data_IF_498342097238
#
_entry.id   IF_498342097238
#
_cell.length_a   1.000
_cell.length_b   1.000
_cell.length_c   1.000
_cell.angle_alpha   90.00
_cell.angle_beta   90.00
_cell.angle_gamma   90.00
#
_symmetry.space_group_name_H-M   'P 1'
#
loop_
_entity.id
_entity.type
_entity.pdbx_description
1 polymer ?
#
# COMPACT_ATOMS: atom_id res chain seq x y z
N UNK A 1 10.95 65.51 27.96
CA UNK A 1 12.35 64.92 27.19
C UNK A 1 12.01 63.95 27.23
N UNK A 2 11.32 62.82 26.35
CA UNK A 2 11.59 61.35 26.67
C UNK A 2 11.83 60.90 25.10
N UNK A 3 12.78 59.65 25.22
CA UNK A 3 12.93 59.39 23.54
C UNK A 3 12.80 57.92 23.68
N UNK A 4 11.58 57.18 23.03
CA UNK A 4 12.22 55.52 22.60
C UNK A 4 12.55 55.30 21.81
N UNK A 5 13.44 54.64 22.06
CA UNK A 5 14.24 53.40 21.26
C UNK A 5 13.49 52.63 20.91
N UNK A 6 13.49 52.60 19.19
CA UNK A 6 12.67 50.99 18.70
C UNK A 6 13.60 50.51 18.46
N UNK A 7 14.29 48.90 18.74
CA UNK A 7 14.82 47.83 18.19
C UNK A 7 14.53 47.34 17.04
N UNK A 8 14.48 47.73 16.00
CA UNK A 8 14.39 47.05 15.08
C UNK A 8 15.28 45.37 14.65
N UNK A 9 14.55 44.12 15.26
CA UNK A 9 15.57 42.86 15.10
C UNK A 9 15.28 42.36 13.23
N UNK A 10 16.41 42.74 12.58
CA UNK A 10 17.07 42.09 11.01
C UNK A 10 16.79 40.65 11.37
N UNK A 11 15.69 40.10 11.02
CA UNK A 11 15.35 38.60 10.76
C UNK A 11 16.17 38.39 9.25
N UNK A 12 17.69 37.41 9.65
CA UNK A 12 18.50 36.88 8.78
C UNK A 12 17.61 35.61 8.19
N UNK A 13 16.48 35.79 7.56
CA UNK A 13 16.51 34.45 6.63
C UNK A 13 17.27 33.68 5.90
N UNK A 14 18.62 32.69 6.54
CA UNK A 14 18.98 31.90 5.64
C UNK A 14 18.08 31.04 4.84
N UNK A 15 18.16 31.27 3.80
CA UNK A 15 18.04 30.02 2.64
C UNK A 15 19.34 29.44 2.21
N UNK A 16 18.85 28.41 3.02
CA UNK A 16 19.39 26.89 2.68
C UNK A 16 18.53 25.98 1.85
N UNK A 17 19.09 26.46 0.44
CA UNK A 17 18.92 25.47 -0.49
C UNK A 17 18.45 24.67 -0.23
N UNK A 18 17.78 23.88 -0.46
CA UNK A 18 17.72 21.92 -0.09
C UNK A 18 18.67 21.81 -1.02
N UNK A 19 19.38 20.44 -0.63
CA UNK A 19 20.32 19.97 -1.45
C UNK A 19 19.44 19.02 -2.71
N UNK A 20 19.89 19.43 -3.75
CA UNK A 20 19.58 19.06 -5.37
C UNK A 20 19.02 17.43 -5.13
N UNK A 21 18.33 16.96 -5.02
CA UNK A 21 17.38 15.77 -4.98
C UNK A 21 18.35 14.94 -5.73
N UNK A 22 19.18 13.93 -5.35
CA UNK A 22 19.66 12.65 -6.11
C UNK A 22 18.63 12.14 -7.03
N UNK A 23 18.62 12.25 -8.67
CA UNK A 23 17.64 11.32 -9.42
C UNK A 23 17.64 10.26 -8.61
N UNK A 24 16.94 9.71 -8.03
CA UNK A 24 17.30 8.36 -7.59
C UNK A 24 16.69 7.80 -8.67
N UNK A 25 17.84 6.99 -9.16
CA UNK A 25 17.96 6.04 -10.19
C UNK A 25 17.05 5.21 -9.75
N UNK A 26 15.82 5.52 -11.28
CA UNK A 26 15.14 4.55 -10.64
C UNK A 26 14.64 2.91 -10.46
N UNK A 27 14.14 2.66 -8.81
CA UNK A 27 14.11 1.01 -8.68
C UNK A 27 14.16 0.24 -9.89
N UNK A 28 14.32 -0.95 -10.13
CA UNK A 28 13.67 -2.12 -11.01
C UNK A 28 13.16 -2.58 -10.18
N UNK A 29 12.04 -3.35 -10.04
CA UNK A 29 11.35 -4.86 -9.59
C UNK A 29 12.59 -5.40 -9.14
N UNK A 30 12.97 -6.12 -8.13
CA UNK A 30 14.63 -6.80 -8.06
C UNK A 30 13.32 -8.68 -8.51
N UNK A 31 13.95 -9.53 -9.60
CA UNK A 31 12.71 -10.40 -9.87
C UNK A 31 13.62 -11.56 -8.41
N UNK A 32 12.37 -12.51 -8.38
CA UNK A 32 12.07 -13.38 -7.01
C UNK A 32 12.66 -14.82 -7.84
N UNK A 33 13.28 -15.52 -7.29
CA UNK A 33 13.08 -16.94 -7.21
C UNK A 33 13.02 -17.71 -5.95
N UNK A 34 12.17 -18.15 -5.31
CA UNK A 34 11.73 -18.69 -4.29
C UNK A 34 11.66 -19.74 -4.24
N UNK A 35 12.05 -20.93 -2.93
CA UNK A 35 11.95 -22.39 -2.81
C UNK A 35 10.54 -22.43 -2.40
N UNK A 36 10.53 -23.64 -2.88
CA UNK A 36 8.91 -23.81 -2.07
C UNK A 36 9.09 -25.52 -1.78
N UNK A 37 8.93 -25.15 0.03
CA UNK A 37 8.11 -23.48 0.26
C UNK A 37 9.47 -22.57 1.00
N UNK A 38 8.88 -21.71 0.48
CA UNK A 38 9.24 -20.16 0.86
C UNK A 38 10.32 -20.19 1.99
N UNK A 39 11.57 -19.96 2.18
CA UNK A 39 12.34 -19.98 3.39
C UNK A 39 12.02 -18.39 4.12
N UNK A 40 12.81 -18.22 5.26
CA UNK A 40 12.86 -17.72 5.64
C UNK A 40 13.57 -16.08 5.10
N UNK A 41 14.54 -16.40 4.41
CA UNK A 41 14.96 -15.33 3.95
C UNK A 41 14.09 -14.82 2.05
N UNK A 42 13.31 -15.73 1.47
CA UNK A 42 12.56 -15.63 0.76
C UNK A 42 11.58 -14.27 0.70
N UNK A 43 10.79 -14.83 2.41
CA UNK A 43 10.21 -13.90 2.86
C UNK A 43 10.63 -12.17 3.26
N UNK A 44 11.69 -12.70 3.79
CA UNK A 44 12.35 -11.80 3.91
C UNK A 44 12.61 -10.72 2.58
N UNK A 45 12.86 -10.70 1.68
CA UNK A 45 13.15 -10.51 0.20
C UNK A 45 11.98 -10.04 -0.52
N UNK A 46 10.91 -11.13 -0.01
CA UNK A 46 9.79 -10.23 -0.61
C UNK A 46 8.89 -9.33 0.21
N UNK A 47 8.97 -9.41 1.23
CA UNK A 47 9.04 -7.93 1.80
C UNK A 47 9.42 -6.80 1.63
N UNK A 48 10.91 -7.15 1.37
CA UNK A 48 11.71 -5.42 0.98
C UNK A 48 11.76 -5.21 -0.30
N UNK A 49 11.42 -5.89 -1.35
CA UNK A 49 11.01 -5.72 -2.74
C UNK A 49 9.49 -5.38 -2.82
N UNK A 50 8.80 -5.44 -2.06
CA UNK A 50 7.43 -5.36 -1.56
C UNK A 50 7.19 -3.34 -0.85
N UNK A 51 8.40 -3.09 -0.47
CA UNK A 51 7.99 -2.09 0.70
C UNK A 51 8.65 -1.24 -0.28
N UNK A 52 9.92 -1.54 -1.45
CA UNK A 52 10.19 -0.44 -2.88
C UNK A 52 9.32 -0.57 -3.72
N UNK A 53 8.32 -1.43 -4.18
CA UNK A 53 7.22 -1.07 -4.68
C UNK A 53 6.33 -0.28 -4.54
N UNK A 54 5.71 -0.26 -3.14
CA UNK A 54 4.77 0.35 -2.43
C UNK A 54 5.32 1.71 -2.57
N UNK A 55 6.55 2.04 -1.64
CA UNK A 55 7.30 3.44 -1.91
C UNK A 55 7.43 3.71 -3.33
N UNK A 56 7.11 3.53 -4.33
CA UNK A 56 7.70 3.72 -5.74
C UNK A 56 6.13 4.12 -6.42
N UNK A 57 5.47 3.43 -6.19
CA UNK A 57 3.96 3.94 -6.14
C UNK A 57 3.30 4.78 -5.57
N UNK A 58 3.89 5.27 -4.21
CA UNK A 58 3.34 6.03 -3.23
C UNK A 58 4.27 7.45 -4.08
N UNK A 59 5.78 7.04 -4.70
CA UNK A 59 6.38 8.82 -5.05
C UNK A 59 5.36 8.95 -6.33
N UNK A 60 4.82 8.03 -6.88
CA UNK A 60 3.92 8.67 -8.12
C UNK A 60 2.43 9.50 -7.48
N UNK A 61 1.71 8.75 -6.38
CA UNK A 61 0.60 9.16 -5.87
C UNK A 61 1.02 10.45 -5.45
N UNK A 62 2.07 10.61 -4.75
CA UNK A 62 2.13 11.87 -4.29
C UNK A 62 2.76 13.06 -5.54
N UNK A 63 3.02 12.79 -6.41
CA UNK A 63 3.14 13.51 -7.57
C UNK A 63 2.50 12.76 -8.61
N UNK A 64 1.19 13.29 -9.37
CA UNK A 64 0.71 12.42 -10.13
C UNK A 64 1.07 12.82 -11.31
N UNK A 65 1.20 14.08 -12.25
CA UNK A 65 1.49 14.61 -13.07
C UNK A 65 3.38 14.11 -13.81
N UNK A 66 3.62 12.98 -12.78
CA UNK A 66 5.38 13.15 -13.46
C UNK A 66 4.72 11.79 -14.59
N UNK A 67 5.12 11.60 -15.19
CA UNK A 67 4.86 10.43 -16.59
C UNK A 67 5.85 9.99 -15.97
N UNK A 68 7.22 9.93 -15.69
CA UNK A 68 8.39 8.96 -16.07
C UNK A 68 7.97 8.21 -14.63
N UNK A 69 7.47 8.70 -13.33
CA UNK A 69 7.09 7.87 -12.62
C UNK A 69 5.85 7.13 -12.49
N UNK A 70 4.62 7.67 -13.52
CA UNK A 70 4.02 6.68 -13.54
C UNK A 70 3.69 5.39 -14.32
N UNK A 71 5.50 5.46 -15.27
CA UNK A 71 5.49 4.22 -16.10
C UNK A 71 6.45 3.07 -15.01
N UNK A 72 7.08 3.62 -14.01
CA UNK A 72 7.81 3.31 -12.49
C UNK A 72 6.63 2.55 -12.10
N UNK A 73 5.85 3.49 -11.31
CA UNK A 73 4.58 3.11 -10.79
C UNK A 73 3.55 1.93 -10.81
N UNK A 74 3.40 1.61 -12.52
CA UNK A 74 2.91 0.45 -13.56
C UNK A 74 3.88 -0.53 -13.17
N UNK A 75 5.08 -0.57 -13.45
CA UNK A 75 5.94 -1.80 -13.26
C UNK A 75 5.81 -2.29 -12.07
N UNK A 76 5.98 -1.20 -11.09
CA UNK A 76 6.01 -2.00 -9.73
C UNK A 76 4.70 -2.54 -8.75
N UNK A 77 3.75 -2.15 -9.36
CA UNK A 77 2.65 -2.70 -9.18
C UNK A 77 2.11 -3.83 -9.94
N UNK A 78 2.88 -4.22 -10.67
CA UNK A 78 2.51 -5.61 -11.89
C UNK A 78 3.55 -6.41 -10.61
N UNK A 79 4.74 -6.32 -10.21
CA UNK A 79 5.55 -6.58 -9.26
C UNK A 79 5.07 -6.97 -8.34
N UNK A 80 4.43 -6.49 -7.72
CA UNK A 80 3.50 -6.89 -6.22
C UNK A 80 2.79 -8.21 -6.21
N UNK A 81 1.88 -8.99 -6.91
CA UNK A 81 1.27 -9.98 -6.80
C UNK A 81 2.78 -10.86 -6.83
N UNK A 82 4.01 -11.04 -7.72
CA UNK A 82 5.26 -11.87 -7.90
C UNK A 82 5.27 -11.95 -5.90
N UNK A 83 5.33 -10.93 -5.47
CA UNK A 83 5.66 -11.19 -3.74
C UNK A 83 4.29 -11.92 -3.21
N UNK A 84 3.09 -11.18 -3.66
CA UNK A 84 2.16 -11.75 -3.04
C UNK A 84 2.22 -13.40 -2.66
N UNK A 85 2.47 -14.26 -4.10
CA UNK A 85 2.40 -15.32 -4.26
C UNK A 85 3.55 -16.05 -3.36
N UNK A 86 4.67 -15.22 -3.08
CA UNK A 86 5.59 -15.86 -2.50
C UNK A 86 5.21 -15.98 -1.21
N UNK A 87 4.70 -14.59 -1.02
CA UNK A 87 4.13 -15.13 0.98
C UNK A 87 2.83 -15.94 0.73
N UNK A 88 2.17 -15.79 -0.19
CA UNK A 88 1.52 -17.08 0.02
C UNK A 88 1.45 -18.16 -0.01
N UNK A 89 2.82 -18.69 -0.46
CA UNK A 89 3.24 -20.22 -0.44
C UNK A 89 4.35 -20.50 0.93
N UNK A 90 4.06 -19.92 1.78
CA UNK A 90 4.33 -19.87 3.13
C UNK A 90 3.82 -21.15 3.70
N UNK A 91 4.02 -22.19 4.36
CA UNK A 91 3.61 -23.47 4.78
C UNK A 91 2.79 -22.89 6.07
N UNK A 92 1.70 -23.73 6.52
CA UNK A 92 0.80 -23.60 7.49
C UNK A 92 0.89 -21.93 7.81
N UNK A 93 0.58 -21.26 6.77
CA UNK A 93 -0.30 -19.58 6.77
C UNK A 93 -1.12 -19.53 8.41
N UNK A 94 -1.46 -19.27 9.37
CA UNK A 94 -2.39 -19.02 9.95
C UNK A 94 -4.35 -18.35 9.17
N UNK A 95 -5.05 -18.57 9.41
CA UNK A 95 -6.06 -18.34 8.95
C UNK A 95 -6.66 -16.55 8.50
N UNK A 96 -5.74 -15.91 9.07
CA UNK A 96 -5.42 -14.58 8.96
C UNK A 96 -4.79 -13.52 8.21
N UNK A 97 -3.61 -14.93 7.52
CA UNK A 97 -2.59 -14.33 7.05
C UNK A 97 -2.98 -14.79 5.90
N UNK A 98 -3.89 -16.02 5.41
CA UNK A 98 -4.90 -16.94 4.30
C UNK A 98 -5.99 -15.65 3.80
N UNK A 99 -6.62 -15.21 4.90
CA UNK A 99 -7.79 -14.13 4.42
C UNK A 99 -7.07 -12.70 4.16
N UNK A 100 -5.94 -12.61 4.25
CA UNK A 100 -5.16 -10.84 4.11
C UNK A 100 -5.05 -11.37 2.80
N UNK A 101 -4.04 -12.35 2.19
CA UNK A 101 -3.85 -12.85 0.68
C UNK A 101 -5.07 -13.03 0.25
N UNK A 102 -5.71 -13.44 0.67
CA UNK A 102 -7.48 -13.43 -0.48
C UNK A 102 -8.18 -12.24 -1.03
N UNK A 103 -7.56 -11.06 -0.15
CA UNK A 103 -8.26 -9.83 -0.23
C UNK A 103 -7.52 -9.19 -1.12
N UNK A 104 -5.79 -9.43 -0.79
CA UNK A 104 -4.72 -8.72 -1.43
C UNK A 104 -5.28 -9.18 -3.37
N UNK A 105 -4.95 -10.30 -3.38
CA UNK A 105 -5.69 -11.13 -4.85
C UNK A 105 -6.48 -10.62 -5.71
N UNK A 106 -7.75 -10.35 -4.83
CA UNK A 106 -8.99 -10.00 -5.46
C UNK A 106 -8.74 -8.36 -5.75
N UNK A 107 -7.61 -7.34 -5.12
CA UNK A 107 -7.26 -5.67 -5.23
C UNK A 107 -6.56 -5.82 -6.02
N UNK A 108 -5.51 -6.20 -5.90
CA UNK A 108 -4.45 -5.96 -7.14
C UNK A 108 -4.57 -5.45 -8.41
N UNK A 109 -5.46 -6.02 -9.09
CA UNK A 109 -5.58 -5.98 -10.66
C UNK A 109 -6.23 -4.22 -10.56
N UNK A 110 -6.93 -4.03 -9.90
CA UNK A 110 -7.36 -2.91 -9.78
C UNK A 110 -6.65 -1.67 -9.95
N UNK A 111 -5.41 -1.59 -9.18
CA UNK A 111 -4.62 -0.49 -8.75
C UNK A 111 -3.87 -0.75 -10.29
N UNK A 112 -3.32 -1.34 -10.85
CA UNK A 112 -2.33 -1.33 -12.22
C UNK A 112 -3.35 -1.20 -13.01
N UNK A 113 -5.03 -1.53 -13.42
CA UNK A 113 -5.83 -1.37 -14.30
C UNK A 113 -5.86 0.31 -14.32
N UNK A 114 -5.99 0.77 -13.04
CA UNK A 114 -6.29 2.50 -12.42
C UNK A 114 -4.92 3.23 -13.31
N UNK A 115 -4.03 2.49 -12.75
CA UNK A 115 -2.69 3.26 -13.38
C UNK A 115 -2.70 3.15 -14.67
N UNK A 116 -3.66 2.17 -15.80
CA UNK A 116 -2.97 2.03 -17.15
C UNK A 116 -3.71 2.55 -17.68
N UNK A 117 -5.13 2.79 -16.98
CA UNK A 117 -6.10 4.09 -17.26
C UNK A 117 -5.37 5.62 -17.30
N UNK A 118 -4.72 6.11 -16.23
CA UNK A 118 -4.69 7.40 -16.54
C UNK A 118 -3.32 7.14 -17.94
N UNK A 119 -2.62 6.10 -17.95
CA UNK A 119 -1.29 6.17 -18.94
C UNK A 119 -2.40 6.26 -20.46
N UNK A 120 -3.12 5.50 -20.68
CA UNK A 120 -4.02 5.57 -21.72
C UNK A 120 -4.86 6.69 -22.43
N UNK A 121 -4.44 7.51 -20.79
CA UNK A 121 -5.77 8.58 -21.18
C UNK A 121 -7.46 7.98 -21.05
N UNK A 122 -7.71 6.93 -20.54
CA UNK A 122 -8.98 6.51 -20.42
C UNK A 122 -9.59 6.72 -19.27
N UNK A 123 -9.04 7.39 -18.28
CA UNK A 123 -9.56 8.03 -17.00
C UNK A 123 -8.99 9.29 -16.58
N UNK A 124 -9.22 10.23 -16.00
CA UNK A 124 -8.24 11.42 -15.79
C UNK A 124 -7.24 11.09 -14.69
N UNK A 125 -5.97 11.98 -14.52
CA UNK A 125 -5.26 11.71 -13.49
C UNK A 125 -5.86 11.50 -12.04
N UNK A 126 -6.85 12.50 -11.49
CA UNK A 126 -7.33 12.90 -10.43
C UNK A 126 -8.20 11.32 -9.60
N UNK A 127 -8.88 11.40 -11.27
CA UNK A 127 -9.70 9.99 -10.75
C UNK A 127 -9.06 8.74 -10.48
N UNK A 128 -8.62 8.38 -11.19
CA UNK A 128 -7.28 7.17 -11.22
C UNK A 128 -6.73 7.26 -9.61
N UNK A 129 -5.80 8.23 -9.77
CA UNK A 129 -5.10 8.49 -8.63
C UNK A 129 -6.05 8.58 -7.34
N UNK A 130 -7.00 8.87 -6.98
CA UNK A 130 -8.19 8.75 -6.09
C UNK A 130 -8.94 7.25 -5.75
N UNK A 131 -8.64 6.91 -7.06
CA UNK A 131 -9.25 5.32 -6.79
C UNK A 131 -8.16 4.07 -6.25
N UNK A 132 -7.19 4.42 -6.60
CA UNK A 132 -5.47 3.97 -6.51
C UNK A 132 -5.49 4.06 -4.55
N UNK A 133 -5.66 5.34 -4.15
CA UNK A 133 -5.36 5.83 -2.86
C UNK A 133 -6.55 5.61 -2.09
N UNK A 134 -7.62 5.46 -2.52
CA UNK A 134 -8.98 4.49 -1.88
C UNK A 134 -8.25 3.18 -1.33
N UNK A 135 -8.08 2.18 -2.62
CA UNK A 135 -7.79 0.67 -2.51
C UNK A 135 -6.71 0.73 -2.06
N UNK A 136 -5.78 1.31 -1.82
CA UNK A 136 -4.42 1.16 -1.56
C UNK A 136 -4.95 1.31 0.24
N UNK A 137 -5.52 2.59 0.66
CA UNK A 137 -5.28 2.43 2.30
C UNK A 137 -6.15 1.36 2.82
N UNK A 138 -7.32 1.85 2.48
CA UNK A 138 -8.87 1.05 2.90
C UNK A 138 -8.61 -0.08 2.76
N UNK A 139 -7.79 -0.81 1.61
CA UNK A 139 -8.00 -2.45 2.06
C UNK A 139 -6.23 -2.95 1.31
N UNK A 140 -5.84 -2.70 0.57
CA UNK A 140 -4.37 -3.37 0.65
C UNK A 140 -3.24 -3.48 1.69
N UNK A 141 -2.51 -2.02 1.83
CA UNK A 141 -2.10 -1.94 3.22
C UNK A 141 -2.52 -2.17 4.27
N UNK A 142 -3.45 -1.88 5.01
CA UNK A 142 -3.72 -3.16 6.07
C UNK A 142 -3.77 -4.20 5.65
N UNK A 143 -4.13 -4.87 4.76
CA UNK A 143 -4.21 -6.60 4.53
C UNK A 143 -2.93 -7.06 4.64
N UNK A 144 -1.79 -6.15 4.04
CA UNK A 144 -0.35 -6.47 3.45
C UNK A 144 0.52 -6.57 5.07
N UNK A 145 0.19 -5.82 5.55
CA UNK A 145 0.24 -5.87 7.13
C UNK A 145 0.14 -7.08 8.07
N UNK A 146 -1.16 -7.54 7.78
CA UNK A 146 -1.12 -8.71 8.32
C UNK A 146 -1.11 -10.25 7.70
N UNK A 147 -0.89 -10.20 6.55
CA UNK A 147 -0.15 -11.10 5.58
C UNK A 147 1.45 -11.04 6.17
N UNK A 148 1.87 -10.33 5.76
CA UNK A 148 3.74 -10.27 6.63
C UNK A 148 3.94 -10.56 7.88
N UNK A 149 2.99 -10.03 8.13
CA UNK A 149 3.23 -10.25 10.15
C UNK A 149 2.91 -11.99 10.27
N UNK A 150 1.63 -12.90 9.60
CA UNK A 150 1.98 -13.81 9.61
C UNK A 150 2.85 -14.69 8.88
N UNK A 151 3.41 -14.30 7.89
CA UNK A 151 4.24 -15.20 6.80
C UNK A 151 5.56 -15.04 7.39
N UNK A 152 6.05 -13.62 8.28
CA UNK A 152 7.71 -13.43 9.14
C UNK A 152 7.60 -14.53 9.98
N UNK A 153 6.10 -14.31 11.20
CA UNK A 153 5.52 -15.47 12.05
C UNK A 153 6.49 -16.73 11.99
N UNK A 154 5.49 -17.11 10.81
CA UNK A 154 5.33 -18.70 10.29
C UNK A 154 6.87 -19.42 9.72
N UNK A 155 7.66 -18.22 8.99
CA UNK A 155 8.94 -18.58 8.73
C UNK A 155 10.60 -18.27 10.07
N UNK A 156 9.92 -17.60 10.80
CA UNK A 156 10.86 -17.35 11.91
C UNK A 156 11.71 -15.94 11.41
N UNK A 157 11.07 -14.99 10.34
CA UNK A 157 12.08 -13.75 9.57
C UNK A 157 12.16 -13.09 10.96
N UNK A 158 11.73 -12.61 12.31
CA UNK A 158 11.92 -11.58 13.32
C UNK A 158 11.21 -10.63 12.27
N UNK A 159 11.25 -9.37 13.71
CA UNK A 159 10.39 -8.37 13.26
C UNK A 159 10.60 -8.29 11.83
N UNK A 160 9.74 -7.75 11.16
CA UNK A 160 9.43 -7.08 9.56
C UNK A 160 9.13 -5.63 9.84
N UNK A 161 9.74 -4.52 8.83
CA UNK A 161 9.29 -3.06 8.63
C UNK A 161 7.08 -3.53 8.16
N UNK A 162 6.92 -2.30 8.83
CA UNK A 162 5.35 -2.38 8.08
C UNK A 162 5.46 -1.37 7.22
N UNK A 163 4.41 -1.77 5.98
CA UNK A 163 4.26 -0.88 4.72
C UNK A 163 4.41 0.69 5.19
N UNK A 164 4.84 1.16 4.39
CA UNK A 164 4.36 2.51 4.37
C UNK A 164 3.67 2.85 4.35
N UNK A 165 2.74 3.82 5.47
CA UNK A 165 1.30 4.30 4.16
C UNK A 165 1.73 5.68 3.54
N UNK A 166 1.12 5.88 2.63
CA UNK A 166 0.72 6.89 2.08
C UNK A 166 0.41 8.03 2.71
N UNK A 167 0.74 9.55 2.55
CA UNK A 167 0.36 10.39 3.23
C UNK A 167 -0.89 10.75 3.12
N UNK A 168 -1.78 10.61 1.92
CA UNK A 168 -3.31 10.63 1.59
C UNK A 168 -3.69 8.97 2.26
N UNK A 169 -3.68 8.36 3.20
CA UNK A 169 -4.32 7.54 4.12
C UNK A 169 -4.67 8.10 5.27
N UNK A 170 -3.72 9.32 5.72
CA UNK A 170 -3.92 9.12 6.84
C UNK A 170 -4.89 10.80 6.76
N UNK A 171 -5.71 11.11 5.53
CA UNK A 171 -6.42 12.16 5.35
C UNK A 171 -7.68 11.51 4.61
N UNK A 172 -7.65 9.96 4.43
CA UNK A 172 -9.04 9.47 3.73
C UNK A 172 -9.72 8.51 5.05
N UNK A 173 -11.33 8.61 4.82
CA UNK A 173 -11.90 8.32 5.88
C UNK A 173 -12.15 7.02 5.46
N UNK A 174 -11.44 5.95 5.83
CA UNK A 174 -12.18 4.26 4.87
C UNK A 174 -13.28 4.25 5.87
N UNK A 175 -14.72 4.60 5.23
CA UNK A 175 -15.75 4.09 5.79
C UNK A 175 -15.88 2.57 5.66
N UNK A 176 -16.26 1.60 6.72
CA UNK A 176 -15.73 0.32 6.71
C UNK A 176 -16.57 -0.39 5.40
N UNK A 177 -15.85 -0.40 4.03
CA UNK A 177 -16.60 -1.42 3.09
C UNK A 177 -15.91 -2.53 3.23
N UNK A 178 -15.90 -2.97 4.21
CA UNK A 178 -15.63 -4.75 4.49
C UNK A 178 -16.91 -4.76 5.37
N UNK A 179 -18.22 -4.60 4.95
CA UNK A 179 -19.26 -5.42 5.80
C UNK A 179 -18.91 -6.98 5.79
N UNK A 180 -18.45 -7.36 6.69
CA UNK A 180 -17.73 -8.48 7.34
C UNK A 180 -19.54 -9.01 7.57
N UNK A 181 -20.50 -9.22 6.71
CA UNK A 181 -21.71 -9.98 7.26
C UNK A 181 -21.76 -12.05 6.93
N UNK A 182 -20.70 -11.87 7.92
CA UNK A 182 -20.71 -13.15 9.14
C UNK A 182 -21.80 -13.49 9.45
N UNK A 183 -22.85 -14.06 9.38
CA UNK A 183 -23.85 -14.39 10.30
C UNK A 183 -24.90 -14.31 11.69
N UNK A 184 -25.79 -13.41 11.51
CA UNK A 184 -26.80 -13.64 12.02
C UNK A 184 -27.95 -14.91 11.38
N UNK A 185 -27.50 -15.83 11.83
CA UNK A 185 -28.62 -16.68 11.54
C UNK A 185 -29.40 -16.19 12.69
N UNK A 186 -31.08 -15.71 11.92
CA UNK A 186 -32.19 -15.61 13.24
C UNK A 186 -33.28 -16.02 12.12
N UNK A 187 -33.30 -17.73 13.08
CA UNK A 187 -34.59 -18.29 12.54
C UNK A 187 -35.76 -17.69 12.44
N UNK A 188 -36.42 -18.02 10.85
CA UNK A 188 -37.99 -17.32 10.81
C UNK A 188 -38.28 -18.51 11.26
N UNK A 189 -39.18 -18.18 12.91
CA UNK A 189 -39.67 -19.71 13.06
C UNK A 189 -41.26 -20.09 12.24
N UNK A 190 -41.18 -20.68 11.96
CA UNK A 190 -42.24 -21.38 11.21
C UNK A 190 -43.80 -20.88 11.92
N UNK A 191 -44.26 -20.50 11.59
CA UNK A 191 -46.08 -20.29 11.76
C UNK A 191 -46.76 -21.39 11.62
N UNK A 192 -47.05 -22.05 12.29
CA UNK A 192 -48.41 -22.63 11.71
C UNK A 192 -49.40 -21.99 11.67
N UNK A 193 -50.51 -22.05 10.82
CA UNK A 193 -51.49 -21.43 10.37
C UNK A 193 -52.65 -22.65 10.85
N UNK A 194 -52.89 -22.63 11.97
CA UNK A 194 -54.29 -23.11 12.30
C UNK A 194 -56.02 -22.54 11.42
N UNK A 195 -56.59 -22.93 10.83
CA UNK A 195 -58.13 -23.06 10.34
C UNK A 195 -58.55 -24.25 10.73
#
# INVERSE_FOLDING_TARGET
MHFSIISSTTSTRTTVRPPAATIAKAAIPRVLKPASPPTATDVKNSIVNWETSVNTVNDYLNNPENKTKLAYAIVFAKDEPVQLATLMKVSALPKTGVKAGTVLMGNFPSIVSNLQSIQNGAMTTQDATAAVNFNRCCTVLPAIGALWTAAANQTKVGAVSMPNLETQCSQMSCASGVSMSGGAANATRMGVVRV
#
